data_IF_485807670082
#
_entry.id   IF_485807670082
#
_cell.length_a   1.000
_cell.length_b   1.000
_cell.length_c   1.000
_cell.angle_alpha   90.00
_cell.angle_beta   90.00
_cell.angle_gamma   90.00
#
_symmetry.space_group_name_H-M   'P 1'
#
loop_
_entity.id
_entity.type
_entity.pdbx_description
1 polymer ?
#
# COMPACT_ATOMS: atom_id res chain seq x y z
N UNK A 1 -7.87 -1.07 -19.06
CA UNK A 1 -7.00 -1.89 -17.78
C UNK A 1 -5.52 -1.51 -17.51
N UNK A 2 -5.15 -0.51 -18.09
CA UNK A 2 -4.17 0.32 -17.05
C UNK A 2 -5.00 1.38 -15.94
N UNK A 3 -5.48 2.14 -16.09
CA UNK A 3 -6.26 2.92 -15.03
C UNK A 3 -6.93 2.30 -13.66
N UNK A 4 -7.73 1.20 -14.50
CA UNK A 4 -8.29 0.38 -12.90
C UNK A 4 -7.14 -0.26 -12.12
N UNK A 5 -5.94 -0.55 -13.04
CA UNK A 5 -4.83 -1.11 -12.01
C UNK A 5 -3.88 -0.26 -11.30
N UNK A 6 -3.92 0.90 -11.68
CA UNK A 6 -3.31 2.29 -11.47
C UNK A 6 -3.90 2.66 -9.90
N UNK A 7 -5.49 2.71 -9.93
CA UNK A 7 -6.24 2.65 -9.63
C UNK A 7 -6.32 2.04 -8.25
N UNK A 8 -6.12 0.88 -7.84
CA UNK A 8 -6.19 -0.03 -7.38
C UNK A 8 -4.68 0.16 -6.67
N UNK A 9 -3.74 0.03 -7.20
CA UNK A 9 -2.11 1.03 -6.17
C UNK A 9 -2.08 2.24 -5.55
N UNK A 10 -2.91 3.37 -6.18
CA UNK A 10 -3.01 3.98 -4.88
C UNK A 10 -4.53 3.89 -3.53
N UNK A 11 -4.95 2.60 -4.04
CA UNK A 11 -6.32 2.62 -3.04
C UNK A 11 -7.75 3.16 -3.39
N UNK A 12 -8.27 3.55 -4.99
CA UNK A 12 -8.76 4.17 -5.49
C UNK A 12 -9.79 3.22 -5.68
N UNK A 13 -10.84 3.17 -4.84
CA UNK A 13 -11.95 2.13 -5.82
C UNK A 13 -12.82 2.47 -6.98
N UNK A 14 -12.50 1.72 -8.09
CA UNK A 14 -13.58 2.33 -9.62
C UNK A 14 -14.81 1.98 -9.28
N UNK A 15 -15.46 1.17 -8.04
CA UNK A 15 -16.80 1.35 -8.00
C UNK A 15 -17.13 0.77 -6.71
N UNK A 16 -18.61 1.49 -6.18
CA UNK A 16 -19.09 1.28 -5.02
C UNK A 16 -20.23 0.74 -4.94
N UNK A 17 -20.81 -0.05 -3.99
CA UNK A 17 -22.41 -0.54 -3.56
C UNK A 17 -23.36 0.29 -2.33
N UNK A 18 -23.72 1.54 -3.19
CA UNK A 18 -24.74 2.58 -2.08
C UNK A 18 -25.94 1.83 -1.36
N UNK A 19 -26.38 0.39 -1.92
CA UNK A 19 -27.06 -0.29 -1.06
C UNK A 19 -26.88 -1.56 -1.44
N UNK A 20 -27.87 -2.88 -0.64
CA UNK A 20 -27.42 -3.59 -1.53
C UNK A 20 -27.88 -4.42 -2.58
N UNK A 21 -27.48 -5.63 -3.18
CA UNK A 21 -27.60 -5.63 -5.02
C UNK A 21 -26.95 -4.71 -6.19
N UNK A 22 -26.85 -3.51 -5.15
CA UNK A 22 -26.55 -1.89 -6.43
C UNK A 22 -25.34 -2.15 -6.15
N UNK A 23 -24.66 -2.01 -7.51
CA UNK A 23 -22.90 -1.52 -7.93
C UNK A 23 -22.83 -0.50 -8.87
N UNK A 24 -22.08 -0.17 -8.79
CA UNK A 24 -21.84 1.81 -9.61
C UNK A 24 -20.74 1.53 -9.96
N UNK A 25 -20.49 1.68 -10.85
CA UNK A 25 -18.97 1.98 -11.64
C UNK A 25 -18.35 3.18 -11.64
N UNK A 26 -17.41 3.72 -11.15
CA UNK A 26 -16.83 4.99 -10.87
C UNK A 26 -16.65 5.30 -12.53
N UNK A 27 -16.76 6.94 -13.12
CA UNK A 27 -16.11 7.28 -13.99
C UNK A 27 -15.25 7.11 -14.08
N UNK A 28 -14.55 7.47 -15.51
CA UNK A 28 -13.06 7.33 -15.70
C UNK A 28 -12.43 8.87 -15.35
N UNK A 29 -12.94 9.90 -15.34
CA UNK A 29 -12.78 10.80 -15.21
C UNK A 29 -12.30 11.43 -14.51
N UNK A 30 -13.53 10.74 -13.18
CA UNK A 30 -13.39 11.19 -11.18
C UNK A 30 -12.29 10.15 -10.85
N UNK A 31 -11.78 9.10 -11.65
CA UNK A 31 -10.77 8.11 -11.43
C UNK A 31 -9.52 9.08 -11.66
N UNK A 32 -9.32 9.62 -12.91
CA UNK A 32 -8.55 10.30 -13.26
C UNK A 32 -7.77 11.66 -12.25
N UNK A 33 -9.24 12.49 -11.69
CA UNK A 33 -8.81 13.61 -10.90
C UNK A 33 -8.77 13.40 -9.48
N UNK A 34 -9.12 12.06 -8.91
CA UNK A 34 -8.87 11.38 -7.92
C UNK A 34 -7.08 11.06 -7.88
N UNK A 35 -6.85 10.11 -8.77
CA UNK A 35 -5.56 10.09 -8.75
C UNK A 35 -4.66 11.46 -8.39
N UNK A 36 -4.85 12.65 -9.92
CA UNK A 36 -4.39 13.57 -9.51
C UNK A 36 -4.07 14.29 -8.08
N UNK A 37 -5.24 14.44 -7.45
CA UNK A 37 -5.25 14.16 -6.15
C UNK A 37 -4.27 14.05 -5.50
N UNK A 38 -4.06 12.75 -5.50
CA UNK A 38 -3.16 12.25 -5.01
C UNK A 38 -1.79 12.13 -5.62
N UNK A 39 -1.59 13.39 -6.66
CA UNK A 39 -0.62 13.11 -7.00
C UNK A 39 0.21 12.60 -7.96
N UNK A 40 -0.93 11.51 -8.57
CA UNK A 40 -0.64 10.76 -9.94
C UNK A 40 -1.19 11.12 -11.16
N UNK A 41 -0.60 11.69 -12.27
CA UNK A 41 -0.59 11.57 -13.31
C UNK A 41 -0.97 10.60 -14.12
N UNK A 42 -2.93 10.57 -14.59
CA UNK A 42 -3.39 9.63 -15.64
C UNK A 42 -4.15 10.17 -16.64
N UNK A 43 -3.72 11.50 -16.97
CA UNK A 43 -4.59 12.17 -18.02
C UNK A 43 -4.50 11.59 -18.97
N UNK A 44 -3.38 10.90 -19.49
CA UNK A 44 -2.97 9.84 -20.74
C UNK A 44 -2.94 8.38 -20.60
N UNK A 45 -3.23 7.59 -21.54
CA UNK A 45 -2.83 5.80 -21.29
C UNK A 45 -1.25 6.06 -21.46
N UNK A 46 -0.75 6.89 -21.66
CA UNK A 46 1.19 6.88 -21.48
C UNK A 46 1.30 7.36 -20.34
N UNK A 47 0.72 8.40 -19.53
CA UNK A 47 1.05 8.87 -17.78
C UNK A 47 0.46 8.07 -16.96
N UNK A 48 -0.71 6.68 -17.12
CA UNK A 48 -1.12 5.24 -16.82
C UNK A 48 -0.27 4.61 -16.76
N UNK A 49 0.85 4.63 -18.06
CA UNK A 49 1.81 3.33 -17.98
C UNK A 49 2.88 3.81 -17.24
N UNK A 50 3.79 5.24 -17.45
CA UNK A 50 4.81 5.59 -16.94
C UNK A 50 5.08 5.74 -15.43
N UNK A 51 3.24 6.10 -14.69
CA UNK A 51 3.09 6.11 -13.47
C UNK A 51 3.03 4.82 -12.93
N UNK A 52 2.74 3.73 -13.69
CA UNK A 52 2.93 2.16 -12.90
C UNK A 52 4.00 1.67 -13.26
N UNK A 53 4.93 2.52 -14.05
CA UNK A 53 6.51 1.79 -13.87
C UNK A 53 7.04 2.43 -12.95
N UNK A 54 7.20 3.92 -12.95
CA UNK A 54 8.00 4.78 -11.61
C UNK A 54 6.98 4.10 -10.05
N UNK A 55 5.98 3.42 -9.87
CA UNK A 55 5.73 2.74 -9.01
C UNK A 55 6.27 1.19 -8.42
N UNK A 56 5.68 0.60 -9.61
CA UNK A 56 6.76 -0.82 -9.65
C UNK A 56 7.59 -0.66 -9.25
N UNK A 57 8.74 0.73 -9.82
CA UNK A 57 10.39 0.27 -9.95
C UNK A 57 10.71 1.11 -8.08
N UNK A 58 9.50 2.11 -7.70
CA UNK A 58 9.64 2.33 -6.33
C UNK A 58 10.00 1.28 -5.39
N UNK A 59 8.60 0.23 -5.85
CA UNK A 59 8.24 -0.47 -4.93
C UNK A 59 9.56 -2.17 -4.94
N UNK A 60 9.88 -1.71 -5.80
CA UNK A 60 11.72 -3.04 -6.24
C UNK A 60 12.57 -2.35 -5.53
N UNK A 61 13.01 -0.98 -5.06
CA UNK A 61 13.91 -0.33 -4.55
C UNK A 61 14.08 -0.77 -3.33
N UNK A 62 12.50 -0.90 -2.96
CA UNK A 62 12.94 -0.28 -1.11
C UNK A 62 12.66 -2.19 -0.69
N UNK A 63 13.80 -2.33 0.54
CA UNK A 63 13.67 -3.75 0.86
C UNK A 63 12.53 -3.74 2.06
N UNK A 64 12.26 -2.98 2.72
CA UNK A 64 10.83 -3.00 3.63
C UNK A 64 9.59 -1.90 3.64
N UNK A 65 8.61 -2.39 3.65
CA UNK A 65 7.34 -1.41 3.03
C UNK A 65 7.60 -0.12 4.07
N UNK A 66 6.90 0.94 3.49
CA UNK A 66 6.90 2.18 3.66
C UNK A 66 7.20 1.96 5.76
N UNK A 67 5.66 1.15 6.01
CA UNK A 67 4.59 1.36 7.53
C UNK A 67 4.53 -0.51 7.99
N UNK A 68 5.09 -0.72 8.96
CA UNK A 68 4.64 -2.06 9.64
C UNK A 68 4.35 -1.55 10.59
N UNK A 69 3.21 -2.33 11.02
CA UNK A 69 2.08 -2.85 12.07
C UNK A 69 2.25 -3.62 12.93
N UNK A 70 2.92 -3.99 13.98
CA UNK A 70 2.37 -4.85 15.12
C UNK A 70 1.39 -4.29 16.07
N UNK A 71 0.66 -5.62 16.37
CA UNK A 71 -0.19 -5.91 17.24
C UNK A 71 0.25 -6.26 18.79
N UNK A 72 0.35 -5.49 19.72
CA UNK A 72 1.15 -6.03 21.20
C UNK A 72 -0.15 -7.29 21.20
N UNK A 73 0.67 -8.27 22.02
CA UNK A 73 0.32 -9.72 22.13
C UNK A 73 -0.30 -9.66 23.74
N UNK A 74 -0.49 -11.13 24.32
CA UNK A 74 -1.51 -11.00 25.59
C UNK A 74 0.06 -10.95 26.18
N UNK A 75 0.19 -10.96 27.59
CA UNK A 75 0.94 -10.75 28.70
C UNK A 75 1.31 -12.39 28.63
N UNK A 76 3.00 -12.23 28.76
CA UNK A 76 3.71 -13.41 28.30
C UNK A 76 3.43 -14.00 27.16
N UNK A 77 3.34 -13.43 25.87
CA UNK A 77 3.61 -13.75 24.81
C UNK A 77 4.07 -13.00 23.76
N UNK A 78 4.38 -13.35 22.35
CA UNK A 78 5.44 -12.75 21.70
C UNK A 78 4.54 -12.45 20.20
N UNK A 79 4.31 -10.96 20.39
CA UNK A 79 3.85 -10.95 18.99
C UNK A 79 3.93 -11.72 17.75
N UNK A 80 3.23 -11.21 16.68
CA UNK A 80 3.54 -12.61 15.73
C UNK A 80 4.10 -11.35 14.61
N UNK A 81 5.27 -12.22 14.00
CA UNK A 81 5.69 -10.92 12.82
C UNK A 81 4.91 -10.50 11.49
N UNK A 82 4.62 -9.32 11.21
CA UNK A 82 4.16 -8.82 9.97
C UNK A 82 4.57 -9.43 9.11
N UNK A 83 3.28 -10.40 8.04
CA UNK A 83 3.82 -11.17 7.22
C UNK A 83 5.03 -10.25 5.72
N UNK A 84 4.74 -8.97 6.12
CA UNK A 84 5.48 -8.37 5.18
C UNK A 84 7.58 -8.30 5.95
N UNK A 85 7.18 -9.37 6.76
CA UNK A 85 8.80 -9.09 7.60
C UNK A 85 9.20 -10.88 6.65
N UNK A 86 8.22 -11.45 6.13
CA UNK A 86 8.59 -12.95 6.43
C UNK A 86 9.23 -13.55 4.96
N UNK A 87 9.30 -12.13 4.42
CA UNK A 87 10.15 -12.17 2.91
C UNK A 87 11.67 -11.70 2.65
N UNK A 88 11.94 -11.37 4.15
CA UNK A 88 13.30 -10.83 4.47
C UNK A 88 14.48 -11.64 4.18
N UNK A 89 15.23 -11.70 3.43
CA UNK A 89 16.62 -12.46 3.04
C UNK A 89 16.67 -13.59 4.43
N UNK A 90 17.45 -14.60 4.53
CA UNK A 90 17.86 -15.17 5.99
C UNK A 90 18.95 -14.84 6.47
N UNK A 91 19.40 -14.62 7.81
CA UNK A 91 19.85 -13.41 8.78
C UNK A 91 19.68 -12.17 8.50
N UNK A 92 18.96 -11.65 7.90
CA UNK A 92 17.96 -10.26 8.68
C UNK A 92 18.23 -10.13 10.22
N UNK A 93 18.14 -9.11 10.52
CA UNK A 93 18.19 -8.35 11.72
C UNK A 93 17.94 -7.14 11.64
N UNK A 94 16.52 -7.08 12.35
CA UNK A 94 15.86 -5.65 12.46
C UNK A 94 15.48 -5.34 13.88
N UNK A 95 15.85 -4.03 14.23
CA UNK A 95 15.85 -3.31 15.43
C UNK A 95 14.36 -2.17 15.54
N UNK A 96 13.90 -2.01 16.27
CA UNK A 96 12.65 -1.28 16.36
C UNK A 96 12.85 -0.45 17.73
N UNK A 97 12.83 0.91 17.31
CA UNK A 97 12.91 1.85 18.42
C UNK A 97 11.55 2.87 18.84
N UNK A 98 10.89 2.65 19.43
CA UNK A 98 9.95 3.13 19.82
C UNK A 98 10.18 5.10 20.37
N UNK A 99 9.14 6.18 19.87
CA UNK A 99 9.95 7.40 20.78
C UNK A 99 9.83 7.50 21.82
N UNK A 100 9.13 6.26 22.29
CA UNK A 100 9.59 6.75 23.84
C UNK A 100 10.39 5.88 24.95
N UNK A 101 11.36 5.55 24.12
CA UNK A 101 12.59 4.50 24.72
C UNK A 101 12.23 2.94 25.40
N UNK A 102 10.79 2.55 25.17
CA UNK A 102 10.84 1.33 25.14
C UNK A 102 11.84 0.09 24.93
N UNK A 103 12.15 -1.19 25.38
CA UNK A 103 13.19 -1.94 25.51
C UNK A 103 12.81 -2.53 23.77
N UNK A 104 13.90 -2.45 23.17
CA UNK A 104 13.39 -3.08 21.79
C UNK A 104 12.65 -4.12 21.67
N UNK A 105 12.05 -3.78 21.06
CA UNK A 105 10.93 -5.17 20.73
C UNK A 105 11.94 -6.81 20.05
N UNK A 106 12.05 -7.95 20.59
CA UNK A 106 13.46 -8.31 20.18
C UNK A 106 12.86 -9.32 18.66
#
# INVERSE_FOLDING_TARGET
MGLARLAALHGVATSYAPSPDVTVQVPDDTVVAVLAALGVDASTPAAVTDALTRAEATAAERLLPPTVVLWSAPEGERPEAPAALAGLPPGTTLQVEPEGGGAPLP
#
